data_IF_755634159905
#
_entry.id   IF_755634159905
#
_cell.length_a   1.000
_cell.length_b   1.000
_cell.length_c   1.000
_cell.angle_alpha   90.00
_cell.angle_beta   90.00
_cell.angle_gamma   90.00
#
_symmetry.space_group_name_H-M   'P 1'
#
loop_
_entity.id
_entity.type
_entity.pdbx_description
1 polymer ?
#
# COMPACT_ATOMS: atom_id res chain seq x y z
N UNK A 1 4.11 23.31 51.85
CA UNK A 1 4.04 22.01 52.20
C UNK A 1 4.12 21.40 50.24
N UNK A 2 5.09 21.06 49.74
CA UNK A 2 5.41 20.83 48.42
C UNK A 2 4.40 19.50 48.55
N UNK A 3 3.83 19.21 47.59
CA UNK A 3 2.94 18.31 46.65
C UNK A 3 4.12 17.37 46.69
N UNK A 4 3.72 16.07 47.76
CA UNK A 4 4.75 14.65 47.48
C UNK A 4 4.16 14.18 45.91
N UNK A 5 5.09 14.35 45.62
CA UNK A 5 4.61 13.80 43.66
C UNK A 5 5.11 12.20 44.03
N UNK A 6 4.26 11.48 44.47
CA UNK A 6 4.52 10.00 44.26
C UNK A 6 5.52 9.72 42.94
N UNK A 7 6.52 9.83 43.14
CA UNK A 7 7.40 9.65 41.64
C UNK A 7 7.09 7.89 41.47
N UNK A 8 5.80 7.99 40.68
CA UNK A 8 5.35 6.25 40.20
C UNK A 8 6.68 5.63 38.94
N UNK A 9 6.88 4.61 39.69
CA UNK A 9 7.68 4.02 38.38
C UNK A 9 6.84 3.72 37.06
N UNK A 10 7.81 3.52 36.08
CA UNK A 10 6.87 3.31 34.66
C UNK A 10 6.32 2.23 34.75
N UNK A 11 6.99 1.25 35.36
CA UNK A 11 6.40 0.03 35.22
C UNK A 11 4.94 0.26 36.01
N UNK A 12 4.61 0.45 37.21
CA UNK A 12 3.56 0.94 37.43
C UNK A 12 2.30 1.59 36.95
N UNK A 13 2.70 2.49 36.71
CA UNK A 13 2.19 3.42 35.43
C UNK A 13 1.53 2.54 34.00
N UNK A 14 2.36 2.07 33.42
CA UNK A 14 2.07 1.27 31.92
C UNK A 14 0.99 -0.30 33.03
N UNK A 15 1.28 -0.68 34.26
CA UNK A 15 0.28 -1.77 34.97
C UNK A 15 -1.24 -1.71 35.18
N UNK A 16 -1.42 -0.19 34.96
CA UNK A 16 -2.80 0.78 35.27
C UNK A 16 -3.39 0.63 34.50
N UNK A 17 -2.65 0.66 32.68
CA UNK A 17 -3.61 0.68 31.79
C UNK A 17 -4.66 -0.70 31.26
N UNK A 18 -4.23 -1.98 31.88
CA UNK A 18 -5.08 -2.83 31.95
C UNK A 18 -6.57 -2.69 32.38
N UNK A 19 -6.30 -1.95 33.15
CA UNK A 19 -8.28 -1.38 33.72
C UNK A 19 -8.76 -0.49 32.69
N UNK A 20 -8.18 0.38 32.10
CA UNK A 20 -8.46 1.03 30.66
C UNK A 20 -9.47 0.87 29.95
N UNK A 21 -10.05 1.14 29.39
CA UNK A 21 -11.25 0.94 27.89
C UNK A 21 -10.21 1.28 26.67
N UNK A 22 -9.05 1.26 26.62
CA UNK A 22 -8.03 2.04 25.97
C UNK A 22 -8.21 0.69 24.02
N UNK A 23 -9.05 1.50 23.50
CA UNK A 23 -9.59 1.26 22.01
C UNK A 23 -8.20 1.70 21.28
N UNK A 24 -7.40 2.59 21.40
CA UNK A 24 -6.11 2.79 20.60
C UNK A 24 -4.99 2.94 21.05
N UNK A 25 -4.18 2.94 20.68
CA UNK A 25 -2.58 3.37 21.04
C UNK A 25 -2.06 3.83 19.84
N UNK A 26 -1.49 5.25 19.89
CA UNK A 26 -1.02 5.98 18.92
C UNK A 26 0.36 6.50 19.67
N UNK A 27 1.72 5.81 19.54
CA UNK A 27 2.82 6.29 19.61
C UNK A 27 3.35 7.21 18.42
N UNK A 28 3.39 8.74 18.85
CA UNK A 28 3.78 9.63 17.70
C UNK A 28 4.81 10.44 18.59
N UNK A 29 5.67 10.97 17.54
CA UNK A 29 6.84 12.71 17.99
C UNK A 29 6.22 13.66 17.07
N UNK A 30 6.23 14.42 17.15
CA UNK A 30 6.75 15.94 16.15
C UNK A 30 7.74 16.37 16.15
N UNK A 31 9.00 15.52 16.66
CA UNK A 31 10.15 16.34 16.89
C UNK A 31 11.13 14.64 15.81
N UNK A 32 10.92 15.41 14.78
CA UNK A 32 12.17 14.91 13.67
C UNK A 32 13.59 14.21 14.31
N UNK A 33 13.98 14.27 14.81
CA UNK A 33 14.73 13.82 15.61
C UNK A 33 15.44 12.37 16.71
N UNK A 34 14.06 12.37 17.49
CA UNK A 34 14.16 11.41 18.16
C UNK A 34 13.32 9.80 17.91
N UNK A 35 13.60 8.97 18.53
CA UNK A 35 12.68 8.13 18.57
C UNK A 35 11.34 8.01 19.56
N UNK A 36 10.20 7.74 18.74
CA UNK A 36 8.92 8.06 19.59
C UNK A 36 8.90 7.32 20.71
N UNK A 37 9.24 6.04 20.52
CA UNK A 37 9.13 5.04 21.64
C UNK A 37 10.79 4.65 22.41
N UNK A 38 10.82 5.17 23.89
CA UNK A 38 12.21 5.10 24.26
C UNK A 38 12.31 3.91 24.91
N UNK A 39 13.58 2.98 24.35
CA UNK A 39 14.11 1.39 24.52
C UNK A 39 13.40 1.03 26.00
N UNK A 40 13.64 1.87 26.71
CA UNK A 40 13.28 1.67 28.27
C UNK A 40 11.78 1.17 28.46
N UNK A 41 11.07 1.83 27.71
CA UNK A 41 9.59 2.05 28.02
C UNK A 41 8.80 0.60 26.86
N UNK A 42 9.46 -0.09 26.27
CA UNK A 42 9.26 -1.07 25.48
C UNK A 42 9.04 -2.38 25.84
N UNK A 43 9.39 -3.04 26.95
CA UNK A 43 9.70 -4.11 27.71
C UNK A 43 7.98 -4.17 28.95
N UNK A 44 7.56 -2.51 29.11
CA UNK A 44 6.96 -2.48 30.06
C UNK A 44 5.36 -2.38 28.91
N UNK A 45 5.51 -1.59 28.30
CA UNK A 45 4.26 -1.61 26.77
C UNK A 45 3.76 -2.65 26.76
N UNK A 46 4.61 -3.65 26.07
CA UNK A 46 4.40 -4.91 25.28
C UNK A 46 3.54 -5.94 26.86
N UNK A 47 4.56 -5.56 28.09
CA UNK A 47 3.67 -6.29 28.88
C UNK A 47 2.78 -6.18 29.15
N UNK A 48 1.79 -4.92 29.23
CA UNK A 48 0.65 -4.32 29.60
C UNK A 48 -1.06 -4.95 28.35
N UNK A 49 -0.09 -4.79 26.88
CA UNK A 49 -1.13 -4.99 25.95
C UNK A 49 -1.69 -6.35 25.73
N UNK A 50 -0.99 -7.33 25.80
CA UNK A 50 -2.39 -8.68 26.02
C UNK A 50 -3.50 -8.37 27.30
N UNK A 51 -3.26 -7.51 28.22
CA UNK A 51 -4.65 -7.29 29.15
C UNK A 51 -5.93 -6.08 28.46
N UNK A 52 -5.00 -5.26 27.68
CA UNK A 52 -5.65 -4.47 27.13
C UNK A 52 -6.87 -4.76 26.11
N UNK A 53 -7.98 -5.44 26.95
CA UNK A 53 -9.20 -6.01 26.38
C UNK A 53 -9.97 -5.28 25.05
N UNK A 54 -10.09 -4.18 25.33
CA UNK A 54 -10.67 -3.34 23.98
C UNK A 54 -9.74 -2.67 23.13
N UNK A 55 -8.44 -2.49 22.76
CA UNK A 55 -7.27 -2.73 22.51
C UNK A 55 -7.72 -3.21 20.71
N UNK A 56 -7.82 -2.42 19.64
CA UNK A 56 -8.09 -2.44 18.20
C UNK A 56 -7.06 -1.93 17.40
N UNK A 57 -6.52 -0.87 17.83
CA UNK A 57 -6.00 0.09 16.84
C UNK A 57 -4.20 -0.10 17.42
N UNK A 58 -3.63 -0.10 16.76
CA UNK A 58 -2.14 0.20 17.23
C UNK A 58 -1.29 1.18 16.11
N UNK A 59 -1.00 2.33 16.21
CA UNK A 59 0.05 3.44 15.51
C UNK A 59 1.36 3.55 16.09
N UNK A 60 2.71 3.65 15.30
CA UNK A 60 3.81 3.57 15.78
C UNK A 60 4.45 4.59 14.98
N UNK A 61 4.69 5.33 14.72
CA UNK A 61 5.73 6.48 13.64
C UNK A 61 6.86 6.05 14.27
N UNK A 62 7.37 6.29 13.66
CA UNK A 62 9.68 5.48 13.86
C UNK A 62 9.52 4.20 14.62
N UNK A 63 8.97 3.40 14.24
CA UNK A 63 9.19 2.08 15.62
C UNK A 63 10.43 1.56 15.13
N UNK A 64 10.86 1.40 16.45
CA UNK A 64 12.25 0.68 17.06
C UNK A 64 11.68 -0.48 16.88
N UNK A 65 10.63 -0.85 17.80
CA UNK A 65 10.11 -2.08 18.33
C UNK A 65 9.79 -3.50 17.14
N UNK A 66 9.88 -3.46 16.08
CA UNK A 66 9.13 -4.21 15.40
C UNK A 66 8.95 -5.58 15.83
N UNK A 67 10.00 -6.32 15.85
CA UNK A 67 9.88 -8.07 16.28
C UNK A 67 8.57 -8.33 18.11
N UNK A 68 9.02 -7.12 19.07
CA UNK A 68 7.90 -7.43 19.85
C UNK A 68 6.63 -6.86 19.60
N UNK A 69 6.18 -6.11 18.11
CA UNK A 69 4.91 -5.75 17.67
C UNK A 69 4.81 -6.76 17.13
N UNK A 70 5.32 -7.58 16.03
CA UNK A 70 4.72 -8.79 15.63
C UNK A 70 4.53 -9.61 16.49
N UNK A 71 5.44 -9.96 17.19
CA UNK A 71 4.96 -11.16 18.38
C UNK A 71 3.77 -10.61 19.32
N UNK A 72 3.68 -9.51 19.28
CA UNK A 72 2.50 -9.20 20.27
C UNK A 72 1.47 -9.32 19.43
N UNK A 73 1.60 -9.01 17.95
CA UNK A 73 0.11 -9.43 16.81
C UNK A 73 0.19 -10.80 16.79
N UNK A 74 0.80 -11.20 17.00
CA UNK A 74 0.63 -12.87 16.60
C UNK A 74 -0.19 -13.86 17.27
N UNK A 75 -0.43 -12.88 18.91
CA UNK A 75 -1.15 -13.73 19.68
C UNK A 75 -2.74 -12.66 19.94
N UNK A 76 -2.54 -11.55 19.19
CA UNK A 76 -3.70 -10.60 19.53
C UNK A 76 -4.92 -11.53 18.74
N UNK A 77 -5.89 -11.12 19.09
CA UNK A 77 -7.21 -11.71 18.55
C UNK A 77 -8.25 -10.38 17.97
N UNK A 78 -7.77 -9.08 18.79
CA UNK A 78 -8.48 -8.03 18.66
C UNK A 78 -8.04 -6.90 18.11
N UNK A 79 -7.19 -6.59 17.64
CA UNK A 79 -5.94 -5.73 16.74
C UNK A 79 -6.63 -5.79 15.28
N UNK A 80 -6.86 -5.03 14.87
CA UNK A 80 -7.84 -4.88 13.52
C UNK A 80 -7.03 -3.85 12.41
N UNK A 81 -6.18 -3.17 13.08
CA UNK A 81 -5.47 -1.52 12.37
C UNK A 81 -4.29 -1.75 13.02
N UNK A 82 -3.21 -1.28 12.30
CA UNK A 82 -2.25 -1.61 11.95
C UNK A 82 -1.71 -0.52 11.56
N UNK A 83 -0.57 0.91 11.96
CA UNK A 83 -0.22 1.70 10.96
C UNK A 83 0.83 1.91 11.64
N UNK A 84 2.03 0.99 11.08
CA UNK A 84 3.44 1.51 11.35
C UNK A 84 4.40 1.84 10.52
N UNK A 85 5.50 3.12 10.56
CA UNK A 85 6.37 4.16 9.72
C UNK A 85 7.40 3.78 10.73
N UNK A 86 8.71 3.47 10.14
CA UNK A 86 9.95 3.34 10.82
C UNK A 86 10.52 4.87 9.88
N UNK A 87 11.55 5.25 10.65
CA UNK A 87 12.67 6.18 10.88
C UNK A 87 13.29 6.44 9.11
N UNK A 88 14.77 7.19 9.02
CA UNK A 88 14.94 7.24 8.03
C UNK A 88 15.88 5.81 7.56
N UNK A 89 16.34 5.04 8.68
CA UNK A 89 17.18 3.93 8.66
C UNK A 89 16.65 2.75 8.42
N UNK A 90 16.48 1.89 7.23
CA UNK A 90 16.09 1.00 6.41
C UNK A 90 15.79 0.06 8.13
N UNK A 91 14.88 -0.52 8.19
CA UNK A 91 14.26 -1.49 9.12
C UNK A 91 14.02 -2.75 8.10
N UNK A 92 15.03 -3.78 8.55
CA UNK A 92 14.66 -5.18 8.27
C UNK A 92 13.88 -5.94 9.01
N UNK A 93 12.45 -6.46 8.27
CA UNK A 93 11.57 -7.33 8.65
C UNK A 93 12.28 -9.04 8.59
N UNK A 94 12.60 -9.58 9.77
CA UNK A 94 13.49 -11.08 9.80
C UNK A 94 12.46 -11.83 9.75
N UNK A 95 12.45 -13.29 9.67
CA UNK A 95 11.76 -14.85 9.36
C UNK A 95 10.81 -14.56 10.57
N UNK A 96 11.09 -14.09 12.12
CA UNK A 96 10.22 -14.19 12.73
C UNK A 96 8.86 -13.27 12.55
N UNK A 97 9.62 -11.75 11.90
CA UNK A 97 8.33 -11.04 12.18
C UNK A 97 7.12 -11.43 10.81
N UNK A 98 7.58 -11.57 9.87
CA UNK A 98 6.98 -12.42 9.07
C UNK A 98 6.23 -13.83 9.28
N UNK A 99 6.75 -14.68 10.10
CA UNK A 99 5.40 -15.62 10.82
C UNK A 99 4.36 -15.25 11.72
N UNK A 100 5.33 -14.11 12.32
CA UNK A 100 4.38 -13.60 13.10
C UNK A 100 3.06 -12.56 12.76
N UNK A 101 3.33 -11.66 12.03
CA UNK A 101 2.89 -10.78 11.16
C UNK A 101 1.79 -12.53 10.08
N UNK A 102 1.75 -13.15 9.79
CA UNK A 102 1.62 -14.05 9.02
C UNK A 102 0.30 -14.93 10.14
N UNK A 103 0.63 -15.06 11.27
CA UNK A 103 -0.39 -15.55 12.14
C UNK A 103 -1.58 -14.60 12.48
N UNK A 104 -0.87 -12.99 12.98
CA UNK A 104 -2.15 -12.29 13.39
C UNK A 104 -2.88 -12.44 12.13
N UNK A 105 -2.57 -12.02 11.01
CA UNK A 105 -3.47 -12.04 9.68
C UNK A 105 -4.34 -13.25 9.45
N UNK A 106 -4.21 -14.29 10.21
CA UNK A 106 -5.08 -15.48 10.15
C UNK A 106 -5.94 -15.81 11.50
N UNK A 107 -5.72 -15.10 12.44
CA UNK A 107 -6.21 -14.92 13.82
C UNK A 107 -7.17 -13.96 13.93
N UNK A 108 -6.92 -12.86 13.72
CA UNK A 108 -7.65 -11.73 14.00
C UNK A 108 -8.72 -11.09 12.29
N UNK A 109 -9.60 -10.53 12.79
CA UNK A 109 -10.36 -9.94 11.75
C UNK A 109 -9.84 -8.43 11.25
N UNK A 110 -8.30 -8.82 10.63
CA UNK A 110 -7.62 -7.37 10.11
C UNK A 110 -8.66 -6.07 9.10
N UNK A 111 -8.76 -4.99 9.27
CA UNK A 111 -9.15 -4.41 8.61
C UNK A 111 -8.46 -3.62 7.60
N UNK A 112 -7.30 -3.03 8.50
CA UNK A 112 -6.71 -1.66 8.29
C UNK A 112 -4.96 -2.39 8.22
N UNK A 113 -3.98 -2.14 7.29
CA UNK A 113 -2.50 -2.17 7.25
C UNK A 113 -2.09 -1.36 6.71
N UNK A 114 -1.14 -0.25 7.33
CA UNK A 114 -0.31 0.78 7.19
C UNK A 114 1.20 0.53 7.08
N UNK A 115 1.89 -0.11 6.33
CA UNK A 115 3.64 -0.22 6.27
C UNK A 115 3.99 0.35 5.78
N UNK A 116 5.29 1.32 6.54
CA UNK A 116 5.70 2.44 5.75
C UNK A 116 7.20 2.54 6.11
N UNK A 117 8.02 2.66 5.15
CA UNK A 117 9.38 2.67 5.45
C UNK A 117 9.90 1.56 5.58
N UNK A 118 9.39 0.11 5.63
CA UNK A 118 9.96 -1.31 6.13
C UNK A 118 10.28 -2.27 4.87
N UNK A 119 10.97 -3.45 5.01
CA UNK A 119 12.08 -4.05 3.87
C UNK A 119 11.62 -5.72 4.32
N UNK A 120 11.98 -6.16 3.73
CA UNK A 120 11.98 -7.29 4.04
C UNK A 120 13.11 -7.89 3.47
N UNK A 121 13.95 -8.70 5.08
CA UNK A 121 15.61 -9.14 4.75
C UNK A 121 15.34 -10.10 3.88
N UNK A 122 16.57 -9.49 3.04
CA UNK A 122 17.01 -10.80 1.73
C UNK A 122 16.92 -12.43 2.20
N UNK A 123 17.80 -12.82 3.58
CA UNK A 123 18.26 -13.59 3.96
C UNK A 123 17.12 -14.59 4.22
N UNK A 124 15.19 -14.13 4.21
CA UNK A 124 14.19 -14.68 4.28
C UNK A 124 13.59 -15.83 3.74
N UNK A 125 13.15 -16.70 3.93
CA UNK A 125 13.19 -18.40 3.26
C UNK A 125 11.98 -17.57 2.09
N UNK A 126 12.06 -17.80 1.23
CA UNK A 126 10.99 -17.45 0.09
C UNK A 126 9.65 -18.25 0.52
N UNK A 127 9.62 -19.34 1.23
CA UNK A 127 8.81 -19.73 1.56
C UNK A 127 7.73 -18.87 2.99
N UNK A 128 8.37 -18.61 3.57
CA UNK A 128 8.13 -17.63 4.48
C UNK A 128 7.27 -16.09 3.62
N UNK A 129 8.50 -15.35 2.87
CA UNK A 129 8.02 -14.92 2.17
C UNK A 129 6.65 -14.61 1.17
N UNK A 130 6.48 -15.85 0.48
CA UNK A 130 4.87 -16.32 0.25
C UNK A 130 4.12 -16.20 1.09
N UNK A 131 4.45 -16.87 2.28
CA UNK A 131 3.60 -17.23 2.98
C UNK A 131 2.65 -15.62 3.17
N UNK A 132 3.31 -14.95 4.07
CA UNK A 132 3.40 -13.44 4.28
C UNK A 132 2.38 -12.97 3.21
N UNK A 133 2.87 -12.71 2.12
CA UNK A 133 2.39 -12.12 0.92
C UNK A 133 0.91 -12.41 0.45
N UNK A 134 0.59 -14.22 0.35
CA UNK A 134 -0.72 -14.60 0.37
C UNK A 134 -1.34 -14.17 1.15
N UNK A 135 -0.82 -14.22 2.65
CA UNK A 135 -1.79 -14.13 3.63
C UNK A 135 -2.18 -13.02 3.69
N UNK A 136 -1.40 -11.39 3.25
CA UNK A 136 -2.00 -10.33 3.29
C UNK A 136 -2.76 -9.95 2.36
N UNK A 137 -2.72 -10.50 1.08
CA UNK A 137 -3.07 -9.98 0.45
C UNK A 137 -4.30 -10.64 0.13
N UNK A 138 -4.70 -11.68 0.51
CA UNK A 138 -5.45 -13.00 0.77
C UNK A 138 -6.10 -12.59 2.01
N UNK A 139 -6.44 -11.81 2.84
CA UNK A 139 -6.42 -11.61 4.18
C UNK A 139 -8.39 -11.39 4.03
N UNK A 140 -9.64 -12.30 4.06
CA UNK A 140 -11.12 -11.74 3.75
C UNK A 140 -11.45 -10.83 4.35
N UNK A 141 -11.07 -10.15 5.63
CA UNK A 141 -11.47 -8.74 6.52
C UNK A 141 -10.68 -7.82 5.83
N UNK A 142 -9.99 -7.39 5.28
CA UNK A 142 -8.93 -6.64 5.07
C UNK A 142 -10.02 -5.83 3.96
N UNK A 143 -9.79 -4.49 4.61
CA UNK A 143 -10.54 -3.34 4.00
C UNK A 143 -9.37 -2.47 2.96
N UNK A 144 -8.29 -2.21 3.66
CA UNK A 144 -7.40 -1.05 3.08
C UNK A 144 -5.71 -2.17 3.08
N UNK A 145 -5.32 -1.94 2.33
CA UNK A 145 -3.63 -2.45 2.12
C UNK A 145 -2.87 -1.16 1.69
N UNK A 146 -2.12 -0.31 2.73
CA UNK A 146 -1.19 0.28 2.51
C UNK A 146 0.26 0.34 1.90
N UNK A 147 1.35 0.34 1.24
CA UNK A 147 2.49 0.30 1.49
C UNK A 147 3.26 1.78 1.12
N UNK A 148 4.45 1.86 1.43
CA UNK A 148 5.22 3.01 1.40
C UNK A 148 6.31 2.87 1.99
N UNK A 149 7.60 3.54 0.35
CA UNK A 149 8.99 2.65 0.43
C UNK A 149 8.95 1.48 0.95
N UNK A 150 8.46 0.75 0.41
CA UNK A 150 8.25 -1.15 0.70
C UNK A 150 8.93 -1.51 -0.08
N UNK A 151 9.57 -2.64 -0.26
CA UNK A 151 10.50 -3.38 -1.06
C UNK A 151 9.43 -4.68 -1.49
N UNK A 152 9.34 -5.29 -2.63
CA UNK A 152 8.37 -6.10 -3.25
C UNK A 152 9.32 -7.02 -3.56
N UNK A 153 9.36 -8.64 -2.95
CA UNK A 153 10.27 -9.75 -3.04
C UNK A 153 9.61 -10.09 -4.72
N UNK A 154 10.54 -10.48 -5.49
CA UNK A 154 10.07 -10.91 -6.87
C UNK A 154 8.93 -12.26 -6.73
N UNK A 155 9.23 -12.83 -5.92
CA UNK A 155 8.60 -14.09 -5.65
C UNK A 155 7.00 -13.81 -5.39
N UNK A 156 6.17 -14.47 -6.12
CA UNK A 156 5.02 -14.29 -7.00
C UNK A 156 3.41 -14.36 -5.99
N UNK A 157 2.97 -13.98 -5.92
CA UNK A 157 1.48 -13.95 -5.44
C UNK A 157 0.91 -15.48 -5.91
N UNK A 158 0.27 -16.36 -5.29
CA UNK A 158 -0.15 -17.55 -5.91
C UNK A 158 -0.96 -17.32 -6.53
N UNK A 159 -0.99 -18.36 -7.88
CA UNK A 159 -2.13 -17.90 -8.71
C UNK A 159 -3.54 -17.94 -8.43
N UNK A 160 -3.98 -18.70 -7.56
CA UNK A 160 -5.43 -18.25 -7.51
C UNK A 160 -5.98 -17.10 -6.16
N UNK A 161 -4.68 -16.88 -5.73
CA UNK A 161 -4.90 -15.43 -4.74
C UNK A 161 -6.14 -14.29 -5.56
N UNK A 162 -7.18 -14.03 -4.23
CA UNK A 162 -8.06 -13.22 -4.73
C UNK A 162 -7.84 -11.92 -3.74
N UNK A 163 -8.26 -10.76 -4.19
CA UNK A 163 -7.83 -9.63 -3.39
C UNK A 163 -9.08 -9.16 -2.54
N UNK A 164 -9.36 -9.54 -1.35
CA UNK A 164 -10.38 -9.39 -0.14
C UNK A 164 -10.59 -7.59 -0.01
N UNK A 165 -9.74 -7.31 -0.30
CA UNK A 165 -9.49 -5.04 0.45
C UNK A 165 -10.63 -4.49 -1.04
N UNK A 166 -10.93 -3.56 -0.20
CA UNK A 166 -11.28 -2.05 -1.38
C UNK A 166 -10.29 -1.31 -1.83
N UNK A 167 -9.32 -1.06 -1.07
CA UNK A 167 -8.03 -0.35 -1.24
C UNK A 167 -7.14 -0.77 -1.28
N UNK A 168 -6.41 -0.47 -2.26
CA UNK A 168 -4.72 -1.34 -2.08
C UNK A 168 -4.18 0.11 -3.09
N UNK A 169 -3.04 0.44 -1.78
CA UNK A 169 -1.75 1.96 -2.29
C UNK A 169 -0.73 1.12 -2.05
N UNK A 170 0.10 1.28 -3.33
CA UNK A 170 1.31 0.82 -3.53
C UNK A 170 2.60 2.42 -3.62
N UNK A 171 2.98 3.05 -2.55
CA UNK A 171 3.83 4.38 -2.54
C UNK A 171 5.30 4.31 -2.87
N UNK A 172 5.56 4.52 -3.25
CA UNK A 172 7.42 4.78 -3.41
C UNK A 172 8.05 3.45 -3.02
N UNK A 173 7.18 2.45 -3.80
CA UNK A 173 7.79 1.09 -3.65
C UNK A 173 8.46 0.38 -4.79
N UNK A 174 9.26 -0.44 -4.65
CA UNK A 174 9.88 -1.36 -5.50
C UNK A 174 8.62 -1.87 -6.41
N UNK A 175 8.26 -1.92 -7.73
CA UNK A 175 7.34 -3.03 -8.14
C UNK A 175 8.06 -3.55 -9.61
N UNK A 176 8.91 -5.06 -9.16
CA UNK A 176 9.28 -5.48 -10.33
C UNK A 176 7.96 -5.98 -11.63
N UNK A 177 8.55 -5.98 -12.89
CA UNK A 177 7.26 -6.60 -13.62
C UNK A 177 6.13 -7.87 -13.06
N UNK A 178 6.91 -8.53 -12.56
CA UNK A 178 6.24 -10.08 -12.02
C UNK A 178 5.17 -9.96 -10.99
N UNK A 179 5.60 -8.79 -9.89
CA UNK A 179 4.77 -8.29 -8.96
C UNK A 179 3.41 -7.68 -9.48
N UNK A 180 3.57 -6.97 -10.59
CA UNK A 180 2.60 -6.22 -11.53
C UNK A 180 1.84 -7.44 -11.77
N UNK A 181 2.26 -8.42 -13.02
CA UNK A 181 1.59 -9.38 -13.01
C UNK A 181 0.82 -10.05 -12.65
N UNK A 182 1.46 -10.38 -11.29
CA UNK A 182 0.59 -11.47 -9.88
C UNK A 182 -0.46 -10.59 -9.47
N UNK A 183 -0.24 -9.32 -8.87
CA UNK A 183 -1.87 -8.18 -9.25
C UNK A 183 -2.57 -8.06 -10.10
N UNK A 184 -2.59 -8.47 -11.88
CA UNK A 184 -3.42 -8.48 -12.62
C UNK A 184 -3.80 -9.61 -12.06
N UNK A 185 -2.91 -10.94 -12.07
CA UNK A 185 -4.00 -12.31 -11.80
C UNK A 185 -5.06 -12.02 -10.90
N UNK A 186 -4.21 -11.57 -9.70
CA UNK A 186 -5.52 -11.57 -8.45
C UNK A 186 -6.29 -10.98 -8.52
N UNK A 187 -6.25 -9.46 -8.94
CA UNK A 187 -7.61 -8.23 -9.28
C UNK A 187 -8.77 -8.88 -10.38
N UNK A 188 -7.94 -9.93 -11.32
CA UNK A 188 -8.88 -10.29 -12.41
C UNK A 188 -10.10 -11.28 -11.28
N UNK A 189 -9.33 -11.88 -10.16
CA UNK A 189 -10.67 -12.52 -9.82
C UNK A 189 -11.26 -12.16 -8.32
N UNK A 190 -11.10 -10.65 -8.07
CA UNK A 190 -11.34 -9.94 -7.17
C UNK A 190 -12.48 -9.28 -7.70
N UNK A 191 -13.60 -8.71 -7.16
CA UNK A 191 -15.05 -8.10 -7.27
C UNK A 191 -15.41 -7.31 -6.09
N UNK A 192 -14.08 -7.01 -4.98
CA UNK A 192 -14.24 -5.77 -4.11
C UNK A 192 -13.70 -5.04 -3.94
N UNK A 193 -12.31 -4.99 -5.29
CA UNK A 193 -10.85 -3.98 -4.89
C UNK A 193 -11.86 -3.09 -6.10
N UNK A 194 -11.94 -1.55 -5.34
CA UNK A 194 -12.51 -0.66 -5.57
C UNK A 194 -11.68 0.59 -6.00
N UNK A 195 -10.68 0.16 -5.73
CA UNK A 195 -9.27 1.50 -5.99
C UNK A 195 -7.95 0.72 -5.64
N UNK A 196 -7.28 1.59 -6.86
CA UNK A 196 -5.61 1.03 -6.75
C UNK A 196 -5.36 1.96 -7.01
N UNK A 197 -4.00 2.13 -6.58
CA UNK A 197 -3.21 3.22 -6.33
C UNK A 197 -1.70 3.27 -6.33
N UNK A 198 -1.03 3.40 -7.85
CA UNK A 198 0.12 2.90 -7.76
C UNK A 198 0.77 4.12 -7.99
N UNK A 199 1.33 4.86 -6.93
CA UNK A 199 2.25 6.17 -7.07
C UNK A 199 3.86 5.96 -6.62
N UNK A 200 4.29 6.68 -7.65
CA UNK A 200 5.84 7.32 -7.40
C UNK A 200 6.86 5.83 -6.93
N UNK A 201 7.02 5.03 -8.63
CA UNK A 201 7.57 4.08 -8.53
C UNK A 201 9.31 3.99 -8.08
N UNK A 202 9.49 3.64 -7.35
CA UNK A 202 10.56 3.70 -6.47
C UNK A 202 11.47 3.14 -7.60
N UNK A 203 13.10 3.22 -7.68
CA UNK A 203 13.96 2.60 -8.89
C UNK A 203 14.69 2.77 -8.09
N UNK A 204 16.09 1.81 -8.13
CA UNK A 204 17.10 2.07 -7.16
C UNK A 204 18.39 2.20 -7.93
N UNK A 205 18.75 1.78 -9.15
CA UNK A 205 19.23 2.63 -9.88
C UNK A 205 19.18 1.78 -11.60
N UNK A 206 18.63 2.40 -12.34
CA UNK A 206 18.74 2.05 -14.16
C UNK A 206 19.17 2.59 -14.74
N UNK A 207 19.96 3.06 -15.21
CA UNK A 207 20.50 3.91 -16.09
C UNK A 207 20.89 3.75 -17.31
N UNK A 208 20.31 2.48 -17.69
CA UNK A 208 20.16 1.76 -19.12
C UNK A 208 18.68 0.81 -19.41
N UNK A 209 17.52 0.27 -18.38
CA UNK A 209 16.63 -0.53 -18.72
C UNK A 209 15.62 0.57 -19.64
N UNK A 210 15.62 -0.19 -20.34
CA UNK A 210 14.07 0.49 -21.32
C UNK A 210 12.75 0.01 -20.80
N UNK A 211 12.31 0.70 -19.36
CA UNK A 211 11.34 0.12 -18.97
C UNK A 211 9.96 0.20 -19.51
N UNK A 212 9.89 0.86 -20.69
CA UNK A 212 8.96 0.52 -22.20
C UNK A 212 8.63 -0.22 -22.27
N UNK A 213 10.48 -1.07 -23.13
CA UNK A 213 9.75 -2.51 -23.01
C UNK A 213 9.58 -3.57 -22.23
N UNK A 214 10.18 -3.39 -20.85
CA UNK A 214 10.37 -4.34 -19.80
C UNK A 214 9.33 -4.41 -18.72
N UNK A 215 8.38 -3.52 -18.74
CA UNK A 215 6.81 -3.26 -18.20
C UNK A 215 5.70 -3.65 -19.37
N UNK A 216 5.88 -4.07 -20.87
CA UNK A 216 4.94 -3.88 -21.63
C UNK A 216 3.92 -5.12 -21.08
N UNK A 217 4.60 -6.29 -21.17
CA UNK A 217 3.25 -7.31 -20.63
C UNK A 217 3.01 -7.05 -19.44
N UNK A 218 3.08 -6.85 -18.94
CA UNK A 218 2.76 -6.18 -17.11
C UNK A 218 1.79 -5.23 -17.27
N UNK A 219 2.14 -4.08 -17.90
CA UNK A 219 0.68 -3.03 -17.78
C UNK A 219 -0.55 -3.58 -18.29
N UNK A 220 -0.11 -4.75 -19.85
CA UNK A 220 -1.09 -4.63 -20.76
C UNK A 220 -2.33 -5.64 -19.69
N UNK A 221 -1.47 -6.77 -18.79
CA UNK A 221 -2.07 -7.99 -18.16
C UNK A 221 -2.74 -7.18 -17.04
N UNK A 222 -2.10 -6.07 -16.44
CA UNK A 222 -2.54 -5.33 -15.09
C UNK A 222 -3.98 -4.73 -15.74
N UNK A 223 -3.73 -3.69 -16.55
CA UNK A 223 -4.74 -3.31 -17.20
C UNK A 223 -5.93 -3.47 -17.53
N UNK A 224 -5.81 -4.37 -18.59
CA UNK A 224 -6.95 -5.49 -19.03
C UNK A 224 -7.85 -5.91 -17.84
N UNK A 225 -7.17 -6.23 -16.36
CA UNK A 225 -7.38 -6.75 -15.41
C UNK A 225 -7.99 -5.73 -14.79
N UNK A 226 -7.81 -4.27 -14.45
CA UNK A 226 -8.45 -3.36 -13.96
C UNK A 226 -9.93 -2.85 -14.68
N UNK A 227 -9.74 -3.42 -16.09
CA UNK A 227 -11.35 -3.33 -17.21
C UNK A 227 -12.38 -4.34 -16.80
N UNK A 228 -11.44 -5.72 -16.20
CA UNK A 228 -12.67 -6.53 -15.71
C UNK A 228 -12.99 -6.60 -14.61
N UNK A 229 -12.11 -6.30 -12.88
CA UNK A 229 -12.27 -5.92 -12.34
C UNK A 229 -13.43 -4.80 -11.63
N UNK A 230 -14.07 -4.57 -10.79
CA UNK A 230 -15.15 -3.63 -11.03
C UNK A 230 -14.26 -2.35 -9.65
N UNK A 231 -13.59 -1.67 -10.47
CA UNK A 231 -11.98 -1.09 -9.86
C UNK A 231 -13.35 0.24 -10.43
N UNK A 232 -13.01 1.15 -9.52
CA UNK A 232 -13.76 2.57 -9.54
C UNK A 232 -12.81 3.93 -9.75
N UNK A 233 -11.42 3.82 -9.08
CA UNK A 233 -10.66 4.24 -8.84
C UNK A 233 -9.23 3.95 -9.14
N UNK A 234 -8.57 4.68 -10.46
CA UNK A 234 -6.82 4.11 -10.80
C UNK A 234 -6.35 5.19 -10.79
N UNK A 235 -5.22 5.14 -9.89
CA UNK A 235 -4.39 6.00 -9.82
C UNK A 235 -2.88 5.22 -10.13
N UNK A 236 -1.77 6.14 -11.19
CA UNK A 236 -0.54 5.50 -11.48
C UNK A 236 -0.10 6.64 -11.91
N UNK A 237 0.91 6.92 -11.12
CA UNK A 237 1.93 8.01 -11.02
C UNK A 237 3.00 7.77 -10.94
N UNK A 238 3.92 8.33 -11.52
CA UNK A 238 5.57 8.32 -12.05
C UNK A 238 5.96 7.01 -12.45
N UNK A 239 5.13 6.35 -13.29
CA UNK A 239 5.16 4.53 -13.17
C UNK A 239 5.59 4.26 -14.79
N UNK A 240 6.27 5.29 -16.00
CA UNK A 240 6.61 5.36 -16.70
C UNK A 240 5.90 4.64 -17.77
N UNK A 241 4.63 5.08 -18.25
CA UNK A 241 3.47 4.07 -18.76
C UNK A 241 4.07 4.60 -20.21
N UNK A 242 4.98 5.05 -20.67
CA UNK A 242 5.32 6.09 -22.09
C UNK A 242 4.19 5.76 -22.76
N UNK A 243 3.88 6.02 -24.61
CA UNK A 243 3.06 6.61 -25.20
C UNK A 243 2.55 4.68 -25.98
N UNK A 244 4.07 4.16 -26.33
CA UNK A 244 3.69 2.28 -27.02
C UNK A 244 2.19 2.00 -26.31
N UNK A 245 1.76 2.08 -25.22
CA UNK A 245 0.55 1.45 -24.90
C UNK A 245 -0.72 1.92 -24.87
N UNK A 246 -0.83 3.35 -25.15
CA UNK A 246 -2.16 4.05 -25.05
C UNK A 246 -3.14 3.55 -25.95
N UNK A 247 -2.70 2.90 -27.43
CA UNK A 247 -3.29 2.19 -28.06
C UNK A 247 -3.94 1.11 -28.04
N UNK A 248 -3.67 0.19 -26.74
CA UNK A 248 -3.96 -1.01 -26.56
C UNK A 248 -4.86 -0.83 -25.02
N UNK A 249 -4.61 0.52 -24.12
CA UNK A 249 -5.38 1.10 -23.48
C UNK A 249 -6.46 1.65 -23.90
N UNK A 250 -6.63 1.99 -25.00
CA UNK A 250 -7.77 3.09 -25.08
C UNK A 250 -9.31 2.06 -24.78
N UNK A 251 -8.71 1.14 -25.89
CA UNK A 251 -10.34 0.22 -25.68
C UNK A 251 -10.82 -0.32 -24.29
N UNK A 252 -9.44 -0.61 -23.60
CA UNK A 252 -9.58 -1.30 -21.72
C UNK A 252 -10.32 -0.15 -20.81
N UNK A 253 -10.34 1.07 -20.84
CA UNK A 253 -10.48 2.53 -20.80
C UNK A 253 -12.11 2.43 -21.03
N UNK A 254 -12.43 2.58 -22.32
CA UNK A 254 -13.44 2.38 -23.25
C UNK A 254 -14.62 1.44 -22.27
N UNK A 255 -14.27 0.43 -22.01
CA UNK A 255 -15.07 -0.68 -21.42
C UNK A 255 -15.15 -0.79 -19.76
N UNK A 256 -14.44 -0.16 -19.32
CA UNK A 256 -14.11 -0.12 -17.50
C UNK A 256 -15.19 0.58 -16.97
N UNK A 257 -15.38 0.18 -15.88
CA UNK A 257 -15.97 1.33 -14.73
C UNK A 257 -15.65 1.79 -13.76
N UNK A 258 -14.18 2.32 -14.65
CA UNK A 258 -13.74 3.96 -13.46
C UNK A 258 -14.59 4.95 -13.30
N UNK A 259 -14.56 5.71 -12.33
CA UNK A 259 -14.91 7.11 -12.15
C UNK A 259 -13.89 7.80 -12.18
N UNK A 260 -12.79 7.45 -11.46
CA UNK A 260 -11.57 8.42 -11.36
C UNK A 260 -10.32 7.76 -11.70
N UNK A 261 -10.09 8.20 -13.19
CA UNK A 261 -8.21 8.11 -13.35
C UNK A 261 -7.42 9.30 -13.43
N UNK A 262 -6.03 8.89 -12.56
CA UNK A 262 -5.01 9.75 -12.50
C UNK A 262 -3.87 8.80 -12.92
N UNK A 263 -2.85 9.83 -14.20
CA UNK A 263 -2.04 9.04 -14.57
C UNK A 263 -1.21 10.13 -14.76
N UNK A 264 -0.67 10.82 -13.53
CA UNK A 264 0.26 11.78 -13.29
C UNK A 264 1.71 11.60 -13.84
N UNK A 265 2.44 11.95 -14.38
CA UNK A 265 3.65 11.88 -14.70
C UNK A 265 4.16 10.72 -15.44
N UNK A 266 3.49 10.21 -16.10
CA UNK A 266 3.55 8.55 -17.19
C UNK A 266 4.29 8.60 -17.87
N UNK A 267 4.50 10.09 -18.44
CA UNK A 267 5.57 10.30 -19.95
C UNK A 267 4.70 10.30 -21.18
N UNK A 268 3.26 10.94 -20.92
CA UNK A 268 2.46 10.51 -22.23
C UNK A 268 2.34 11.59 -22.91
N UNK A 269 2.85 11.15 -23.98
CA UNK A 269 2.89 12.80 -25.19
C UNK A 269 1.43 13.11 -25.75
N UNK A 270 1.36 13.57 -26.69
CA UNK A 270 0.04 14.50 -27.35
C UNK A 270 -0.75 13.56 -28.05
N UNK A 271 -0.03 12.43 -28.40
CA UNK A 271 -0.70 11.33 -29.04
C UNK A 271 -1.06 10.37 -28.32
N UNK A 272 -0.25 9.94 -27.39
CA UNK A 272 -0.97 9.21 -26.24
C UNK A 272 -2.30 9.70 -25.46
N UNK A 273 -1.90 11.17 -25.37
CA UNK A 273 -3.19 11.84 -24.79
C UNK A 273 -4.77 11.97 -25.56
N UNK A 274 -3.89 12.02 -27.03
CA UNK A 274 -5.59 11.65 -28.04
C UNK A 274 -5.95 10.45 -28.05
N UNK A 275 -5.44 9.52 -28.07
CA UNK A 275 -5.60 8.08 -27.46
C UNK A 275 -6.52 7.99 -26.41
N UNK A 276 -6.31 8.65 -25.36
CA UNK A 276 -6.92 8.54 -23.95
C UNK A 276 -8.06 9.19 -24.08
N UNK A 277 -8.06 10.53 -24.72
CA UNK A 277 -9.52 11.53 -24.96
C UNK A 277 -10.39 10.73 -25.92
N UNK A 278 -10.19 9.81 -26.97
CA UNK A 278 -10.87 9.02 -27.62
C UNK A 278 -11.66 7.67 -26.95
N UNK A 279 -10.74 7.56 -25.70
CA UNK A 279 -11.07 6.54 -24.56
C UNK A 279 -12.14 7.01 -24.01
N UNK A 280 -12.23 8.01 -23.54
CA UNK A 280 -12.62 8.67 -22.30
C UNK A 280 -14.44 9.14 -23.08
N UNK A 281 -14.03 9.52 -24.39
CA UNK A 281 -15.15 9.89 -25.40
C UNK A 281 -16.32 8.77 -25.27
N UNK A 282 -15.72 7.63 -25.47
CA UNK A 282 -16.22 6.01 -25.60
C UNK A 282 -17.02 5.43 -24.22
N UNK A 283 -16.36 6.32 -22.73
CA UNK A 283 -16.58 5.53 -21.51
C UNK A 283 -17.49 5.98 -20.80
N UNK A 284 -18.85 5.93 -20.49
CA UNK A 284 -20.14 6.02 -20.01
C UNK A 284 -20.15 6.27 -18.44
N UNK A 285 -18.99 6.02 -17.72
CA UNK A 285 -18.84 6.06 -16.04
C UNK A 285 -17.53 7.09 -15.49
N UNK A 286 -16.75 7.52 -17.00
CA UNK A 286 -15.39 8.91 -16.09
C UNK A 286 -16.15 9.91 -15.58
N UNK A 287 -16.02 10.26 -14.48
CA UNK A 287 -16.47 11.58 -13.68
C UNK A 287 -15.15 12.37 -13.71
N UNK A 288 -14.25 11.69 -13.45
CA UNK A 288 -12.84 12.50 -12.88
C UNK A 288 -11.50 11.86 -13.65
N UNK A 289 -10.98 12.91 -14.83
CA UNK A 289 -9.25 12.62 -15.22
C UNK A 289 -8.33 13.71 -14.61
N UNK A 290 -7.47 12.85 -14.32
CA UNK A 290 -6.48 13.96 -14.64
C UNK A 290 -5.25 13.36 -15.21
N UNK A 291 -4.90 14.11 -16.29
CA UNK A 291 -3.73 13.61 -16.86
C UNK A 291 -2.26 14.59 -17.17
N UNK A 292 -2.42 15.22 -15.90
CA UNK A 292 -1.17 16.42 -15.80
C UNK A 292 0.13 15.82 -16.08
N UNK A 293 1.18 16.13 -16.74
CA UNK A 293 2.65 15.93 -16.98
C UNK A 293 3.19 16.48 -16.12
N UNK A 294 4.55 16.11 -16.04
CA UNK A 294 5.37 17.64 -15.64
C UNK A 294 5.85 18.48 -16.61
N UNK A 295 5.07 18.69 -18.05
CA UNK A 295 4.98 19.84 -18.72
C UNK A 295 3.54 20.03 -19.15
N UNK A 296 3.79 21.58 -19.04
CA UNK A 296 2.12 22.51 -19.01
C UNK A 296 1.31 22.14 -20.33
N UNK A 297 2.22 21.57 -21.65
CA UNK A 297 1.98 21.38 -22.80
C UNK A 297 0.41 20.47 -23.28
N UNK A 298 0.19 19.62 -22.63
CA UNK A 298 -0.53 18.56 -22.41
C UNK A 298 -1.99 19.15 -22.06
N UNK A 299 -2.22 19.96 -21.50
CA UNK A 299 -3.56 20.68 -20.89
C UNK A 299 -4.14 21.43 -22.50
N UNK A 300 -3.02 22.01 -23.37
CA UNK A 300 -3.84 22.59 -24.43
C UNK A 300 -4.39 21.85 -25.77
N UNK A 301 -3.98 20.77 -25.74
CA UNK A 301 -4.61 19.35 -26.75
C UNK A 301 -5.88 18.93 -26.35
N UNK A 302 -5.34 18.40 -25.00
CA UNK A 302 -6.76 18.00 -24.47
C UNK A 302 -7.97 18.46 -24.37
N UNK A 303 -7.85 19.69 -24.56
CA UNK A 303 -8.88 20.45 -23.88
C UNK A 303 -9.35 20.59 -25.39
N UNK A 304 -8.49 20.76 -26.05
CA UNK A 304 -9.16 21.00 -27.66
C UNK A 304 -9.62 19.99 -28.23
N UNK A 305 -9.22 18.86 -27.93
CA UNK A 305 -10.01 17.28 -28.35
C UNK A 305 -11.39 16.84 -27.72
N UNK A 306 -11.10 17.33 -26.49
CA UNK A 306 -12.99 18.01 -26.18
C UNK A 306 -13.86 18.60 -26.58
N UNK A 307 -13.17 19.51 -26.93
CA UNK A 307 -13.59 20.99 -27.32
C UNK A 307 -14.09 20.67 -29.05
N UNK A 308 -13.62 19.75 -29.83
CA UNK A 308 -13.81 19.60 -31.14
C UNK A 308 -14.86 18.35 -31.35
N UNK A 309 -14.77 17.88 -30.02
CA UNK A 309 -16.61 17.14 -30.13
C UNK A 309 -17.72 17.73 -29.82
N UNK A 310 -17.84 18.84 -28.80
CA UNK A 310 -19.22 19.18 -28.53
C UNK A 310 -19.54 19.70 -29.79
N UNK A 311 -19.14 19.56 -30.54
CA UNK A 311 -19.79 20.47 -32.06
C UNK A 311 -20.38 18.99 -33.22
#
# INVERSE_FOLDING_TARGET
MPLVGVERSLEEWYKEWAQLPIAGIRVLNDDSKSTTLPPAAVPYLFAVLPHCHHLTSLTFQRCSCLSPLFEFLASSTTIVELRVSCGLEKKLLTEADLVHATQWLKSAPVHRIHLQKLYVDPTVPSSVKNAFFTAIFGCPTLRQLYFYAFDFPPSVLPAHTVLHMHTLVIYYCTTPPAVLQSLARALRQSTKVNGVYLLNLYQIEIDYLDLDTEYALAWEEFLDAVGHAGVKHLHIMSYCLGDSRWHLLGPILQRSKLHDLKLYNNGISDNGAACIAQAIQANDSLTEVNLRGEYATIFSFFDQALCDYAK
#
